data_IF_401480096466
#
_entry.id   IF_401480096466
#
_cell.length_a   1.000
_cell.length_b   1.000
_cell.length_c   1.000
_cell.angle_alpha   90.00
_cell.angle_beta   90.00
_cell.angle_gamma   90.00
#
_symmetry.space_group_name_H-M   'P 1'
#
loop_
_entity.id
_entity.type
_entity.pdbx_description
1 polymer ?
#
# COMPACT_ATOMS: atom_id res chain seq x y z
N UNK A 1 2.21 -10.03 -6.88
CA UNK A 1 0.73 -9.83 -6.00
C UNK A 1 1.22 -9.17 -4.84
N UNK A 2 2.57 -9.41 -4.64
CA UNK A 2 2.70 -8.97 -3.32
C UNK A 2 3.32 -7.18 -3.23
N UNK A 3 3.86 -6.85 -4.59
CA UNK A 3 3.96 -5.28 -4.82
C UNK A 3 2.44 -4.26 -4.60
N UNK A 4 1.31 -4.73 -4.88
CA UNK A 4 0.14 -3.83 -4.51
C UNK A 4 -0.06 -3.76 -2.78
N UNK A 5 0.25 -4.75 -2.33
CA UNK A 5 0.36 -5.16 -1.22
C UNK A 5 1.14 -3.93 -0.13
N UNK A 6 1.90 -3.83 -0.82
CA UNK A 6 3.08 -3.24 0.14
C UNK A 6 3.11 -1.52 -0.18
N UNK A 7 2.85 -1.55 -1.61
CA UNK A 7 1.79 0.26 -1.92
C UNK A 7 0.83 0.27 -0.87
N UNK A 8 -0.01 -0.50 -0.19
CA UNK A 8 -0.67 -0.49 0.38
C UNK A 8 -0.36 0.06 2.28
N UNK A 9 0.71 -1.08 1.99
CA UNK A 9 1.56 -0.57 3.62
C UNK A 9 2.01 0.15 3.79
N UNK A 10 2.82 0.80 2.60
CA UNK A 10 3.38 2.29 3.09
C UNK A 10 2.36 2.93 2.72
N UNK A 11 1.32 3.16 1.87
CA UNK A 11 -0.14 3.93 2.45
C UNK A 11 -0.68 4.08 3.70
N UNK A 12 -0.84 2.88 4.16
CA UNK A 12 -1.37 2.38 5.56
C UNK A 12 -0.31 3.95 6.66
N UNK A 13 1.02 3.31 6.77
CA UNK A 13 2.02 3.49 7.45
C UNK A 13 2.02 4.89 7.64
N UNK A 14 2.07 5.60 6.10
CA UNK A 14 2.08 6.96 5.77
C UNK A 14 0.94 7.51 6.36
N UNK A 15 -0.72 7.54 5.47
CA UNK A 15 -1.80 8.16 6.12
C UNK A 15 -2.15 7.67 7.44
N UNK A 16 -1.98 6.62 8.31
CA UNK A 16 -1.82 6.46 9.89
C UNK A 16 -0.43 7.67 10.54
N UNK A 17 0.48 7.84 9.50
CA UNK A 17 1.01 8.56 10.47
C UNK A 17 1.62 10.26 10.54
N UNK A 18 0.34 10.24 9.69
CA UNK A 18 0.63 11.82 8.82
C UNK A 18 -1.13 12.77 9.55
N UNK A 19 -1.84 12.00 10.02
CA UNK A 19 -3.19 12.60 10.91
C UNK A 19 -3.15 12.88 12.11
N UNK A 20 -1.68 13.07 12.56
CA UNK A 20 -1.29 13.22 14.08
C UNK A 20 -0.41 14.19 14.48
N UNK A 21 -0.54 15.89 14.42
CA UNK A 21 0.24 16.54 15.27
C UNK A 21 -0.11 16.46 16.66
N UNK A 22 -0.18 15.34 16.95
CA UNK A 22 -1.13 15.31 18.79
C UNK A 22 -1.06 14.21 19.83
N UNK A 23 -0.01 14.08 19.67
CA UNK A 23 0.75 13.33 20.93
C UNK A 23 0.34 12.44 21.65
N UNK A 24 -0.65 11.40 20.74
CA UNK A 24 -1.24 9.90 21.30
C UNK A 24 -1.75 8.87 20.02
N UNK A 25 -1.03 8.24 19.64
CA UNK A 25 -0.55 6.86 18.91
C UNK A 25 -2.34 6.22 18.82
N UNK A 26 -3.08 6.77 18.82
CA UNK A 26 -4.82 6.27 18.70
C UNK A 26 -4.49 5.77 17.28
N UNK A 27 -5.47 4.66 16.75
CA UNK A 27 -5.90 4.20 15.40
C UNK A 27 -6.49 4.88 14.82
N UNK A 28 -6.46 4.88 13.50
CA UNK A 28 -7.65 5.37 12.57
C UNK A 28 -9.35 5.76 13.20
N UNK A 29 -9.12 7.25 12.92
CA UNK A 29 -10.67 7.04 13.98
C UNK A 29 -11.60 6.57 13.13
N UNK A 30 -12.86 6.10 13.50
CA UNK A 30 -14.09 5.02 12.94
C UNK A 30 -14.71 6.39 11.79
N UNK A 31 -14.76 7.54 11.86
CA UNK A 31 -15.16 8.68 11.11
C UNK A 31 -13.97 8.50 9.81
N UNK A 32 -12.73 8.65 10.03
CA UNK A 32 -11.88 8.72 8.45
C UNK A 32 -12.09 7.38 8.09
N UNK A 33 -12.19 5.66 8.80
CA UNK A 33 -12.40 4.68 7.98
C UNK A 33 -13.95 4.76 7.61
N UNK A 34 -15.13 5.28 7.89
CA UNK A 34 -16.48 5.39 7.30
C UNK A 34 -16.21 6.36 5.76
N UNK A 35 -15.53 7.36 5.94
CA UNK A 35 -15.17 8.35 4.88
C UNK A 35 -14.40 7.43 3.84
N UNK A 36 -13.59 7.22 4.22
CA UNK A 36 -12.69 6.42 2.66
C UNK A 36 -13.59 5.18 2.66
N UNK A 37 -14.44 4.48 3.27
CA UNK A 37 -15.32 3.26 2.83
C UNK A 37 -16.62 3.68 2.18
N UNK A 38 -16.59 5.15 2.28
CA UNK A 38 -18.27 5.65 1.71
C UNK A 38 -17.90 5.86 0.01
N UNK A 39 -16.64 6.75 0.27
CA UNK A 39 -16.02 7.19 -1.46
C UNK A 39 -15.57 6.15 -2.19
N UNK A 40 -15.63 4.73 -1.40
CA UNK A 40 -14.63 3.36 -2.45
C UNK A 40 -16.27 2.48 -2.47
N UNK A 41 -16.92 2.21 -1.62
CA UNK A 41 -18.25 1.47 -2.06
C UNK A 41 -18.44 1.68 -3.18
N UNK A 42 -19.51 2.58 -3.44
CA UNK A 42 -19.88 2.56 -5.07
C UNK A 42 -18.95 2.16 -6.21
N UNK A 43 -18.05 1.82 -6.46
CA UNK A 43 -17.04 1.45 -7.42
C UNK A 43 -16.58 0.00 -6.81
N UNK A 44 -16.59 -0.23 -5.72
CA UNK A 44 -16.61 -1.57 -5.50
C UNK A 44 -17.42 -2.85 -5.74
N UNK A 45 -18.73 -1.81 -5.19
CA UNK A 45 -19.70 -3.05 -5.81
C UNK A 45 -19.79 -3.78 -7.18
N UNK A 46 -19.46 -2.91 -8.06
CA UNK A 46 -19.18 -3.62 -9.45
C UNK A 46 -17.43 -4.42 -9.88
N UNK A 47 -16.80 -3.93 -8.78
CA UNK A 47 -15.42 -4.97 -8.75
C UNK A 47 -15.42 -6.09 -8.95
N UNK A 48 -14.82 -6.85 -9.55
CA UNK A 48 -14.66 -8.87 -9.96
C UNK A 48 -13.47 -9.19 -9.01
N UNK A 49 -13.44 -10.05 -8.58
CA UNK A 49 -12.84 -11.05 -7.88
C UNK A 49 -11.46 -11.49 -8.68
N UNK A 50 -10.55 -11.38 -8.31
CA UNK A 50 -9.20 -12.19 -9.37
C UNK A 50 -9.56 -13.43 -9.10
N UNK A 51 -9.21 -13.79 -10.16
CA UNK A 51 -8.94 -15.35 -10.93
C UNK A 51 -7.84 -15.65 -11.22
N UNK A 52 -6.98 -14.84 -10.73
CA UNK A 52 -5.21 -15.45 -11.30
C UNK A 52 -4.93 -14.91 -12.62
N UNK A 53 -3.34 -14.99 -12.56
CA UNK A 53 -3.09 -14.48 -13.57
C UNK A 53 -3.25 -14.74 -15.14
N UNK A 54 -3.37 -16.17 -15.01
CA UNK A 54 -3.81 -17.17 -16.59
C UNK A 54 -5.48 -16.69 -17.02
N UNK A 55 -5.70 -16.27 -16.36
CA UNK A 55 -7.43 -16.45 -16.44
C UNK A 55 -8.10 -14.55 -16.26
N UNK A 56 -6.95 -13.91 -16.18
CA UNK A 56 -7.05 -11.98 -16.16
C UNK A 56 -7.39 -11.12 -17.43
N UNK A 57 -6.64 -11.82 -18.48
CA UNK A 57 -6.58 -10.97 -19.88
C UNK A 57 -7.76 -11.91 -20.79
N UNK A 58 -8.55 -12.89 -20.74
CA UNK A 58 -8.97 -13.23 -21.69
C UNK A 58 -10.84 -13.05 -21.10
N UNK A 59 -11.25 -11.89 -21.72
CA UNK A 59 -12.44 -10.58 -21.88
C UNK A 59 -13.31 -11.57 -22.75
N UNK A 60 -13.21 -12.58 -23.53
CA UNK A 60 -14.43 -13.22 -24.35
C UNK A 60 -15.05 -14.43 -23.81
N UNK A 61 -14.55 -14.27 -22.60
CA UNK A 61 -15.87 -15.34 -22.16
C UNK A 61 -16.23 -14.74 -20.20
N UNK A 62 -16.17 -13.14 -19.98
CA UNK A 62 -17.01 -12.98 -19.20
C UNK A 62 -18.54 -13.43 -18.83
N UNK A 63 -19.15 -14.61 -18.89
CA UNK A 63 -20.11 -14.53 -18.09
C UNK A 63 -20.27 -13.92 -16.80
N UNK A 64 -21.88 -13.16 -17.37
CA UNK A 64 -22.08 -12.41 -16.00
C UNK A 64 -22.32 -13.47 -14.89
N UNK A 65 -21.57 -14.41 -14.14
CA UNK A 65 -21.76 -15.12 -13.41
C UNK A 65 -21.65 -13.99 -12.30
N UNK A 66 -23.06 -13.42 -11.31
CA UNK A 66 -23.08 -12.96 -10.22
C UNK A 66 -22.86 -13.51 -9.08
N UNK A 67 -21.49 -13.99 -9.08
CA UNK A 67 -20.77 -14.43 -8.23
C UNK A 67 -20.98 -14.46 -6.58
N UNK A 68 -21.60 -14.88 -6.26
CA UNK A 68 -22.51 -15.05 -4.82
C UNK A 68 -21.33 -14.42 -3.95
N UNK A 69 -21.01 -13.24 -2.93
CA UNK A 69 -20.05 -12.45 -2.56
C UNK A 69 -19.87 -13.78 -1.16
N UNK A 70 -19.04 -14.46 -0.98
CA UNK A 70 -19.20 -14.86 0.42
C UNK A 70 -19.07 -13.32 2.14
N UNK A 71 -18.70 -12.74 1.17
CA UNK A 71 -18.92 -11.67 2.37
C UNK A 71 -18.98 -10.37 1.95
N UNK A 72 -19.96 -9.69 2.65
CA UNK A 72 -20.11 -8.28 2.46
C UNK A 72 -19.31 -7.48 2.38
N UNK A 73 -19.10 -5.96 1.18
CA UNK A 73 -17.93 -5.27 1.32
C UNK A 73 -17.77 -4.19 2.54
N UNK A 74 -18.12 -4.31 3.39
CA UNK A 74 -18.22 -3.89 4.84
C UNK A 74 -17.59 -5.11 5.93
N UNK A 75 -17.51 -6.36 5.65
CA UNK A 75 -16.48 -7.23 5.83
C UNK A 75 -15.18 -7.44 4.94
N UNK A 76 -14.96 -7.21 3.83
CA UNK A 76 -14.08 -7.67 3.00
C UNK A 76 -13.11 -6.19 3.25
N UNK A 77 -13.78 -4.86 3.25
CA UNK A 77 -12.61 -4.08 3.39
C UNK A 77 -12.12 -4.12 4.60
N UNK A 78 -12.45 -4.19 5.90
CA UNK A 78 -11.77 -4.45 6.42
C UNK A 78 -10.53 -5.99 7.39
N UNK A 79 -11.17 -6.83 6.65
CA UNK A 79 -9.91 -7.99 6.44
C UNK A 79 -9.36 -7.41 5.84
N UNK A 80 -9.26 -6.96 4.57
CA UNK A 80 -7.74 -6.25 3.98
C UNK A 80 -6.78 -5.37 4.41
N UNK A 81 -7.76 -4.42 5.53
CA UNK A 81 -7.26 -3.68 6.61
C UNK A 81 -6.31 -4.18 7.76
N UNK A 82 -6.83 -5.24 7.71
CA UNK A 82 -5.97 -5.93 9.09
C UNK A 82 -4.89 -6.58 8.43
N UNK A 83 -5.17 -7.24 7.77
CA UNK A 83 -3.71 -8.65 7.06
C UNK A 83 -3.04 -6.82 6.71
N UNK A 84 -3.06 -5.61 6.20
CA UNK A 84 -1.95 -5.01 5.86
C UNK A 84 -1.63 -4.00 7.11
N UNK A 85 -2.15 -3.59 7.90
CA UNK A 85 -1.82 -3.29 9.32
C UNK A 85 -1.48 -3.55 10.50
N UNK A 86 -2.03 -5.21 10.53
CA UNK A 86 -0.98 -6.13 11.39
C UNK A 86 -0.39 -7.00 10.92
N UNK A 87 -0.29 -7.22 9.51
CA UNK A 87 0.46 -8.29 8.93
C UNK A 87 0.49 -9.86 9.25
N UNK A 88 -0.97 -9.80 9.41
CA UNK A 88 -1.52 -11.25 9.70
C UNK A 88 -1.46 -12.54 9.21
N UNK A 89 -1.44 -13.91 9.38
CA UNK A 89 -0.83 -15.02 7.95
C UNK A 89 -2.85 -15.33 7.59
N UNK A 90 -2.49 -15.67 6.35
CA UNK A 90 -4.01 -15.64 5.94
C UNK A 90 -4.96 -16.76 6.16
N UNK A 91 -4.26 -17.28 6.82
CA UNK A 91 -5.33 -19.10 7.77
C UNK A 91 -5.77 -17.93 9.17
N UNK A 92 -5.18 -16.86 9.72
CA UNK A 92 -5.63 -16.26 11.03
C UNK A 92 -7.42 -15.45 10.11
N UNK A 93 -7.44 -14.84 8.93
CA UNK A 93 -8.34 -14.11 8.49
C UNK A 93 -9.43 -15.43 8.11
N UNK A 94 -9.00 -16.33 7.81
CA UNK A 94 -10.16 -17.95 7.31
C UNK A 94 -10.75 -17.85 8.74
N UNK A 95 -10.15 -18.59 9.69
CA UNK A 95 -10.63 -18.40 10.72
C UNK A 95 -11.98 -17.05 11.23
N UNK A 96 -10.74 -16.01 11.21
CA UNK A 96 -11.94 -15.03 11.87
C UNK A 96 -13.46 -14.68 11.03
N UNK A 97 -13.51 -14.52 9.87
CA UNK A 97 -14.58 -14.35 8.36
C UNK A 97 -15.05 -15.35 8.19
N UNK A 98 -14.62 -17.01 8.74
CA UNK A 98 -15.41 -18.07 8.15
C UNK A 98 -15.46 -18.59 6.83
N UNK A 99 -14.36 -17.99 6.18
CA UNK A 99 -14.57 -18.44 4.60
C UNK A 99 -13.18 -19.13 4.32
N UNK A 100 -12.89 -20.20 3.00
CA UNK A 100 -11.98 -20.59 2.50
C UNK A 100 -10.83 -19.78 2.02
N UNK A 101 -9.15 -20.25 2.43
CA UNK A 101 -8.48 -19.51 2.27
C UNK A 101 -8.40 -19.41 0.22
N UNK A 102 -8.63 -19.91 -0.24
CA UNK A 102 -9.27 -19.55 -1.89
C UNK A 102 -9.79 -18.30 -2.18
N UNK A 103 -10.76 -18.02 -1.80
CA UNK A 103 -11.99 -16.75 -1.39
C UNK A 103 -11.13 -15.56 -0.78
N UNK A 104 -10.54 -16.10 0.69
CA UNK A 104 -9.75 -15.06 1.33
C UNK A 104 -8.93 -14.32 0.14
N UNK A 105 -7.95 -15.12 -0.13
CA UNK A 105 -6.86 -14.49 -0.94
C UNK A 105 -7.22 -13.98 -2.17
N UNK A 106 -8.16 -14.05 -2.88
CA UNK A 106 -9.04 -13.49 -4.02
C UNK A 106 -9.74 -12.27 -3.66
N UNK A 107 -10.09 -12.09 -2.15
CA UNK A 107 -11.03 -11.06 -2.11
C UNK A 107 -9.53 -9.97 -1.29
N UNK A 108 -8.80 -10.05 -0.71
CA UNK A 108 -7.67 -9.93 -0.42
C UNK A 108 -6.52 -8.92 -1.64
N UNK A 109 -6.17 -9.69 -2.54
CA UNK A 109 -5.88 -9.50 -3.63
C UNK A 109 -6.89 -8.79 -4.62
N UNK A 110 -7.87 -8.88 -4.79
CA UNK A 110 -8.85 -7.68 -5.53
C UNK A 110 -8.66 -6.57 -4.82
N UNK A 111 -8.95 -6.07 -3.69
CA UNK A 111 -9.27 -5.28 -2.85
C UNK A 111 -7.72 -4.51 -2.69
N UNK A 112 -7.12 -4.99 -2.68
CA UNK A 112 -5.62 -4.53 -2.60
C UNK A 112 -5.42 -3.25 -3.96
N UNK A 113 -5.41 -4.00 -5.54
CA UNK A 113 -5.58 -3.81 -6.38
C UNK A 113 -6.74 -2.90 -6.59
N UNK A 114 -7.50 -2.88 -6.39
CA UNK A 114 -8.53 -2.16 -6.53
C UNK A 114 -8.25 -0.84 -5.22
N UNK A 115 -8.05 -0.95 -4.24
CA UNK A 115 -7.29 0.49 -3.31
C UNK A 115 -6.08 1.00 -3.63
N UNK A 116 -5.75 0.48 -4.10
CA UNK A 116 -4.10 0.88 -4.83
C UNK A 116 -4.46 2.07 -6.37
N UNK A 117 -5.22 1.53 -7.02
CA UNK A 117 -6.13 2.29 -8.24
C UNK A 117 -6.71 3.36 -7.50
N UNK A 118 -7.98 2.93 -6.78
CA UNK A 118 -8.71 4.28 -6.41
C UNK A 118 -8.15 5.35 -5.03
N UNK A 119 -7.51 5.23 -4.75
CA UNK A 119 -6.25 5.75 -3.45
C UNK A 119 -5.38 6.56 -3.86
N UNK A 120 -4.53 6.24 -5.06
CA UNK A 120 -3.38 6.95 -5.96
C UNK A 120 -3.22 8.06 -5.56
N UNK A 121 -5.08 9.28 -6.04
CA UNK A 121 -4.67 10.36 -5.91
C UNK A 121 -4.26 11.21 -4.11
N UNK A 122 -4.34 10.33 -2.96
CA UNK A 122 -4.21 10.80 -1.79
C UNK A 122 -2.57 10.97 -1.77
N UNK A 123 -2.09 10.21 -2.72
CA UNK A 123 -0.54 10.65 -2.29
C UNK A 123 -0.31 11.83 -3.34
N UNK A 124 0.16 12.66 -2.43
CA UNK A 124 -0.03 14.06 -3.63
C UNK A 124 1.11 14.89 -3.00
N UNK A 125 2.14 15.80 -3.52
CA UNK A 125 2.71 16.52 -2.56
C UNK A 125 2.16 17.94 -2.58
N UNK A 126 1.94 18.19 -1.23
CA UNK A 126 1.06 19.42 -0.99
C UNK A 126 1.95 20.90 -1.26
N UNK A 127 1.62 21.71 -1.61
CA UNK A 127 1.92 23.37 -2.12
C UNK A 127 2.43 23.89 -0.90
N UNK A 128 3.50 24.04 -1.64
CA UNK A 128 4.60 25.01 -0.65
C UNK A 128 3.82 25.80 0.68
N UNK A 129 3.57 26.54 0.38
CA UNK A 129 2.79 27.67 1.40
C UNK A 129 2.13 26.54 2.57
N UNK A 130 1.07 25.18 1.76
CA UNK A 130 0.65 24.79 3.10
C UNK A 130 1.41 23.48 3.60
N UNK A 131 2.57 23.14 2.84
CA UNK A 131 3.22 22.43 3.97
C UNK A 131 4.41 23.70 4.92
N UNK A 132 4.13 24.91 4.75
CA UNK A 132 4.97 25.40 5.60
C UNK A 132 4.36 26.02 7.07
N UNK A 133 3.14 26.47 6.33
CA UNK A 133 1.62 26.57 7.45
C UNK A 133 1.92 25.16 8.33
N UNK A 134 1.78 24.27 7.49
CA UNK A 134 1.70 22.74 8.78
C UNK A 134 3.11 22.47 9.38
N UNK A 135 4.10 23.25 9.24
CA UNK A 135 5.22 22.22 9.54
C UNK A 135 5.45 22.45 11.11
N UNK A 136 6.02 20.99 11.57
CA UNK A 136 6.13 20.84 13.29
C UNK A 136 7.05 21.57 13.61
N UNK A 137 6.98 22.15 14.67
CA UNK A 137 7.78 23.15 15.32
C UNK A 137 9.86 23.15 14.97
N UNK A 138 9.68 21.91 15.71
CA UNK A 138 11.12 21.15 15.26
C UNK A 138 11.62 21.65 13.75
N UNK A 139 11.39 20.93 12.61
CA UNK A 139 11.27 21.39 11.71
C UNK A 139 11.58 23.10 11.19
N UNK A 140 10.55 23.72 12.01
CA UNK A 140 10.82 24.74 11.77
C UNK A 140 11.95 25.55 12.30
N UNK A 141 12.38 25.34 12.98
CA UNK A 141 13.67 26.12 13.70
C UNK A 141 14.72 25.35 13.04
N UNK A 142 14.84 24.26 12.77
CA UNK A 142 16.10 23.48 12.16
C UNK A 142 16.24 23.73 11.00
N UNK A 143 15.30 23.62 10.21
CA UNK A 143 14.74 22.75 8.83
C UNK A 143 13.32 23.88 8.24
N UNK A 144 13.39 25.02 7.72
CA UNK A 144 12.64 25.71 7.95
C UNK A 144 12.06 25.99 6.47
N UNK A 145 12.89 25.39 5.45
CA UNK A 145 12.98 25.18 3.95
C UNK A 145 12.70 23.86 3.54
N UNK A 146 12.37 22.61 4.73
CA UNK A 146 12.08 21.06 4.49
C UNK A 146 10.74 21.13 3.97
N UNK A 147 10.45 20.41 3.59
CA UNK A 147 9.13 20.03 2.49
C UNK A 147 9.09 18.50 2.18
N UNK A 148 9.94 17.66 1.89
CA UNK A 148 10.58 16.15 1.62
C UNK A 148 11.43 15.60 2.61
N UNK A 149 10.92 14.75 2.92
CA UNK A 149 11.96 13.79 3.64
C UNK A 149 12.16 13.02 2.94
N UNK A 150 13.35 12.45 1.88
CA UNK A 150 13.18 11.42 0.84
C UNK A 150 14.09 10.04 1.81
N UNK A 151 13.31 8.98 1.42
CA UNK A 151 13.99 7.54 2.25
C UNK A 151 13.91 6.81 1.45
N UNK A 152 14.54 5.42 1.66
CA UNK A 152 15.11 4.26 0.05
C UNK A 152 14.56 3.25 1.63
N UNK A 153 12.99 2.67 1.07
CA UNK A 153 12.65 1.54 2.25
C UNK A 153 12.83 0.32 1.27
N UNK A 154 13.60 -0.29 2.07
CA UNK A 154 13.68 -1.88 1.57
C UNK A 154 12.60 -3.17 2.84
N UNK A 155 12.14 -3.92 1.56
CA UNK A 155 10.72 -4.81 2.00
C UNK A 155 11.00 -5.92 1.53
N UNK A 156 11.28 -7.24 2.60
CA UNK A 156 11.58 -8.68 2.23
C UNK A 156 10.35 -8.68 1.37
N UNK A 157 10.47 -10.22 0.83
CA UNK A 157 10.08 -10.85 -0.72
C UNK A 157 9.44 -12.12 -0.15
N UNK A 158 8.85 -12.98 -0.66
CA UNK A 158 9.53 -14.09 -1.18
C UNK A 158 10.08 -14.70 -2.11
N UNK A 159 11.01 -15.77 -2.28
CA UNK A 159 11.79 -15.61 -2.96
C UNK A 159 11.13 -15.75 -4.84
N UNK A 160 11.46 -15.25 -5.71
CA UNK A 160 10.53 -15.02 -6.98
C UNK A 160 11.07 -16.63 -7.60
N UNK A 161 10.66 -17.31 -8.09
CA UNK A 161 10.42 -18.71 -8.92
C UNK A 161 11.45 -18.24 -9.88
N UNK A 162 11.58 -16.92 -10.69
CA UNK A 162 12.64 -16.89 -11.81
C UNK A 162 13.86 -16.33 -11.26
N UNK A 163 14.92 -17.26 -12.09
CA UNK A 163 16.26 -16.83 -11.40
C UNK A 163 16.87 -15.31 -11.60
N UNK A 164 16.36 -14.80 -12.46
CA UNK A 164 16.57 -13.56 -12.99
C UNK A 164 16.59 -12.62 -11.88
N UNK A 165 15.14 -12.65 -11.83
CA UNK A 165 14.09 -11.96 -10.81
C UNK A 165 14.88 -11.61 -9.38
N UNK A 166 14.93 -13.02 -8.80
CA UNK A 166 15.69 -13.66 -7.85
C UNK A 166 17.03 -13.06 -7.49
N UNK A 167 17.81 -12.65 -8.54
CA UNK A 167 19.38 -12.46 -8.49
C UNK A 167 19.48 -10.94 -8.18
N UNK A 168 18.04 -10.38 -9.09
CA UNK A 168 17.99 -8.89 -9.28
C UNK A 168 17.67 -8.47 -7.42
N UNK A 169 16.49 -9.68 -6.95
CA UNK A 169 15.73 -8.94 -5.31
C UNK A 169 16.55 -9.45 -4.37
N UNK A 170 18.17 -9.66 -4.97
CA UNK A 170 18.67 -10.31 -3.52
C UNK A 170 19.09 -9.26 -3.20
N UNK A 171 19.41 -9.03 -1.74
CA UNK A 171 19.94 -8.32 -0.97
C UNK A 171 21.14 -8.31 -0.14
N UNK A 172 22.22 -8.27 -0.84
CA UNK A 172 23.70 -8.71 0.23
C UNK A 172 23.21 -8.12 1.73
N UNK A 173 23.15 -6.74 1.72
CA UNK A 173 22.90 -6.20 3.39
C UNK A 173 22.15 -7.03 4.28
N UNK A 174 20.77 -7.94 3.65
CA UNK A 174 19.66 -7.98 4.66
C UNK A 174 19.82 -9.81 4.40
N UNK A 175 20.59 -10.31 3.43
CA UNK A 175 21.07 -11.79 3.53
C UNK A 175 19.36 -12.09 3.08
N UNK A 176 18.79 -11.69 2.22
CA UNK A 176 17.54 -11.98 1.88
C UNK A 176 16.54 -10.88 0.31
N UNK A 177 15.90 -11.97 -0.29
CA UNK A 177 15.20 -11.26 -1.23
C UNK A 177 14.43 -10.23 -0.86
N UNK A 178 14.21 -8.85 -1.01
CA UNK A 178 14.10 -7.83 -0.60
C UNK A 178 13.66 -7.03 -2.16
N UNK A 179 12.64 -5.78 -1.88
CA UNK A 179 12.52 -4.74 -3.20
C UNK A 179 12.56 -3.65 -2.12
N UNK A 180 12.88 -2.52 -2.93
CA UNK A 180 13.17 -0.95 -2.69
C UNK A 180 12.43 -0.17 -3.46
N UNK A 181 12.06 1.07 -2.91
CA UNK A 181 11.36 2.11 -3.38
C UNK A 181 11.78 3.16 -2.59
N UNK A 182 11.75 4.37 -3.19
CA UNK A 182 12.27 5.51 -2.58
C UNK A 182 10.58 5.88 -2.50
N UNK A 183 10.48 6.87 -1.01
CA UNK A 183 9.43 7.56 -0.52
C UNK A 183 9.63 8.22 0.01
N UNK A 184 9.11 9.58 -0.64
CA UNK A 184 8.85 11.39 -0.35
C UNK A 184 8.01 11.17 0.85
N UNK A 185 8.22 11.40 2.05
CA UNK A 185 7.43 11.89 3.54
C UNK A 185 7.55 13.66 3.84
N UNK A 186 6.37 14.27 3.90
CA UNK A 186 5.77 15.73 4.40
C UNK A 186 6.49 15.53 5.90
N UNK A 187 7.27 16.44 6.39
CA UNK A 187 7.49 16.87 7.53
C UNK A 187 6.25 16.43 8.46
N UNK A 188 4.96 16.22 8.12
CA UNK A 188 3.78 15.93 9.00
C UNK A 188 3.94 14.42 8.68
N UNK A 189 4.59 13.70 8.40
CA UNK A 189 4.56 12.18 8.49
C UNK A 189 3.65 11.71 7.24
N UNK A 190 3.06 12.70 6.31
CA UNK A 190 2.87 12.48 4.83
C UNK A 190 3.20 11.87 3.84
N UNK A 191 2.89 10.41 3.29
CA UNK A 191 3.56 9.99 1.76
C UNK A 191 2.86 11.09 1.11
N UNK A 192 4.11 11.63 0.27
CA UNK A 192 3.85 12.57 -0.90
C UNK A 192 4.32 12.21 -2.08
N UNK A 193 4.75 10.86 -2.18
CA UNK A 193 5.69 10.35 -3.28
C UNK A 193 5.74 9.15 -2.93
N UNK A 194 5.83 7.83 -3.99
CA UNK A 194 6.38 6.88 -3.94
C UNK A 194 7.04 6.72 -5.42
N UNK A 195 8.33 6.16 -5.79
CA UNK A 195 8.94 5.79 -7.12
C UNK A 195 8.25 4.56 -7.07
N UNK A 196 8.39 3.54 -8.48
CA UNK A 196 8.81 2.77 -9.03
C UNK A 196 9.36 1.96 -8.18
N UNK A 197 9.64 0.33 -8.45
CA UNK A 197 9.86 -0.58 -7.58
C UNK A 197 11.32 -1.20 -8.20
N UNK A 198 12.37 -1.36 -6.85
CA UNK A 198 13.70 -1.70 -7.63
C UNK A 198 13.84 -3.02 -7.15
N UNK A 199 15.14 -3.81 -7.63
CA UNK A 199 15.22 -4.97 -7.02
C UNK A 199 16.00 -5.03 -5.60
N UNK A 200 16.49 -5.81 -4.57
CA UNK A 200 17.29 -5.37 -3.36
C UNK A 200 18.48 -5.11 -3.91
N UNK A 201 19.13 -5.48 -4.88
CA UNK A 201 20.59 -5.71 -5.50
C UNK A 201 20.41 -4.00 -6.04
N UNK A 202 19.46 -2.79 -6.02
CA UNK A 202 19.64 -1.83 -6.39
C UNK A 202 20.43 -0.73 -5.69
N UNK A 203 21.39 0.09 -5.27
CA UNK A 203 21.70 1.18 -4.89
C UNK A 203 21.24 2.23 -4.41
N UNK A 204 20.58 2.60 -3.57
CA UNK A 204 20.02 3.98 -3.09
C UNK A 204 20.18 5.11 -3.75
N UNK A 205 21.63 5.18 -4.32
CA UNK A 205 22.10 6.64 -5.03
C UNK A 205 21.41 6.25 -6.72
N UNK A 206 21.33 5.38 -7.02
CA UNK A 206 21.05 4.84 -8.38
C UNK A 206 19.83 4.77 -8.48
N UNK A 207 18.68 4.25 -7.16
CA UNK A 207 17.13 5.07 -6.85
C UNK A 207 17.07 7.12 -6.76
N UNK A 208 17.61 7.29 -6.13
CA UNK A 208 17.67 9.06 -6.09
C UNK A 208 18.04 9.46 -7.39
N UNK A 209 18.96 9.03 -8.30
CA UNK A 209 19.48 9.41 -9.78
C UNK A 209 18.33 9.85 -10.60
N UNK A 210 17.55 8.09 -10.83
CA UNK A 210 16.45 7.77 -11.71
C UNK A 210 15.37 8.80 -11.04
N UNK A 211 14.91 9.34 -9.99
CA UNK A 211 13.95 10.00 -9.96
C UNK A 211 14.09 11.20 -10.33
N UNK A 212 15.81 11.67 -10.56
CA UNK A 212 16.11 13.24 -10.80
C UNK A 212 16.05 13.54 -12.56
N UNK A 213 16.07 12.44 -12.83
CA UNK A 213 15.85 12.11 -14.51
C UNK A 213 14.72 12.21 -14.98
#
# INVERSE_FOLDING_TARGET
MILSSLMLKAFLLGVLGSLDSGGETRACSVKSFRLIFDHVKGKASVMHYWKGPKRTGDTSKLKIDRQVRALTLEQEFPLTMMKLRLGLFLFDLVFRFDISASVTSSIFTTWVKFRAKELKWLIVLPDRIVTHRNLPDMFKKYYPKCRVILDCTEIYIETPSDLAVAAQCWSAYKHHHTIKFLVGITPNGAISFLSDFYGGRASDLFIVEDWFC
#
